data_IF_900937995152
#
_entry.id   IF_900937995152
#
_cell.length_a   1.000
_cell.length_b   1.000
_cell.length_c   1.000
_cell.angle_alpha   90.00
_cell.angle_beta   90.00
_cell.angle_gamma   90.00
#
_symmetry.space_group_name_H-M   'P 1'
#
loop_
_entity.id
_entity.type
_entity.pdbx_description
1 polymer ?
#
# COMPACT_ATOMS: atom_id res chain seq x y z
N UNK A 1 -17.03 -23.49 -5.18
CA UNK A 1 -15.60 -22.56 -5.44
C UNK A 1 -15.60 -21.19 -5.33
N UNK A 2 -14.27 -20.54 -4.60
CA UNK A 2 -14.11 -18.99 -4.86
C UNK A 2 -13.49 -18.89 -5.87
N UNK A 3 -14.38 -18.05 -7.18
CA UNK A 3 -13.59 -17.14 -7.76
C UNK A 3 -12.11 -16.81 -7.32
N UNK A 4 -10.84 -17.05 -8.41
CA UNK A 4 -9.60 -15.93 -7.64
C UNK A 4 -10.06 -14.46 -7.59
N UNK A 5 -11.05 -14.11 -8.48
CA UNK A 5 -11.32 -12.59 -7.97
C UNK A 5 -11.34 -12.06 -6.83
N UNK A 6 -12.29 -13.43 -6.55
CA UNK A 6 -12.98 -12.99 -5.19
C UNK A 6 -12.51 -13.40 -3.56
N UNK A 7 -11.33 -13.38 -3.79
CA UNK A 7 -10.12 -13.77 -2.63
C UNK A 7 -10.11 -12.65 -1.62
N UNK A 8 -9.69 -12.39 -0.55
CA UNK A 8 -9.77 -11.10 0.09
C UNK A 8 -8.68 -11.80 1.02
N UNK A 9 -7.66 -10.94 0.86
CA UNK A 9 -6.25 -10.95 2.03
C UNK A 9 -6.14 -10.04 2.95
N UNK A 10 -6.57 -10.94 4.64
CA UNK A 10 -5.87 -10.41 5.62
C UNK A 10 -4.27 -10.80 5.65
N UNK A 11 -4.07 -10.21 7.00
CA UNK A 11 -2.58 -9.71 7.17
C UNK A 11 -1.86 -10.95 6.71
N UNK A 12 -2.38 -12.46 7.54
CA UNK A 12 -2.12 -14.02 7.61
C UNK A 12 -2.21 -14.48 6.00
N UNK A 13 -2.85 -14.22 5.56
CA UNK A 13 -2.61 -14.07 3.75
C UNK A 13 -1.52 -13.55 3.13
N UNK A 14 -1.46 -12.30 3.91
CA UNK A 14 -0.52 -11.47 2.73
C UNK A 14 1.12 -12.14 3.33
N UNK A 15 0.87 -12.47 4.35
CA UNK A 15 2.46 -12.64 5.12
C UNK A 15 2.76 -14.12 4.55
N UNK A 16 1.47 -15.31 4.20
CA UNK A 16 1.98 -16.29 3.66
C UNK A 16 2.33 -16.13 2.01
N UNK A 17 1.41 -15.48 1.68
CA UNK A 17 2.21 -14.94 0.03
C UNK A 17 3.26 -14.54 -0.16
N UNK A 18 4.10 -13.40 1.11
CA UNK A 18 4.94 -12.70 1.22
C UNK A 18 6.17 -14.03 1.25
N UNK A 19 5.90 -14.94 2.28
CA UNK A 19 7.06 -16.24 2.53
C UNK A 19 7.48 -16.74 1.24
N UNK A 20 5.96 -17.40 1.20
CA UNK A 20 6.06 -18.06 -0.82
C UNK A 20 6.66 -17.27 -1.75
N UNK A 21 6.98 -15.81 -1.63
CA UNK A 21 7.44 -15.26 -3.00
C UNK A 21 8.94 -15.09 -2.60
N UNK A 22 9.20 -14.67 -1.22
CA UNK A 22 10.16 -15.33 -0.57
C UNK A 22 11.02 -16.00 -0.73
N UNK A 23 10.82 -17.24 -0.22
CA UNK A 23 11.20 -18.57 -0.34
C UNK A 23 11.80 -19.17 -1.82
N UNK A 24 10.62 -18.57 -3.05
CA UNK A 24 11.18 -18.42 -4.48
C UNK A 24 12.19 -17.75 -5.19
N UNK A 25 12.33 -16.63 -4.14
CA UNK A 25 13.33 -16.00 -4.57
C UNK A 25 14.43 -16.27 -4.14
N UNK A 26 14.41 -16.89 -2.89
CA UNK A 26 16.13 -17.38 -2.44
C UNK A 26 16.48 -18.08 -3.17
N UNK A 27 15.64 -19.15 -3.82
CA UNK A 27 15.89 -20.23 -5.08
C UNK A 27 16.42 -19.76 -6.31
N UNK A 28 16.89 -18.50 -6.32
CA UNK A 28 17.05 -17.93 -7.63
C UNK A 28 18.25 -16.93 -7.13
N UNK A 29 18.27 -17.06 -5.73
CA UNK A 29 19.79 -16.20 -5.60
C UNK A 29 19.52 -14.45 -5.34
N UNK A 30 18.06 -14.30 -5.10
CA UNK A 30 17.71 -12.73 -5.81
C UNK A 30 17.43 -12.68 -4.56
N UNK A 31 17.36 -11.10 -3.79
CA UNK A 31 16.70 -10.42 -2.67
C UNK A 31 15.93 -9.07 -3.34
N UNK A 32 14.67 -9.61 -3.00
CA UNK A 32 13.82 -8.41 -3.78
C UNK A 32 13.62 -7.20 -2.65
N UNK A 33 13.11 -6.12 -3.10
CA UNK A 33 12.96 -4.83 -2.16
C UNK A 33 11.31 -4.72 -2.93
N UNK A 34 10.20 -4.80 -1.83
CA UNK A 34 8.89 -4.53 -1.92
C UNK A 34 8.45 -2.96 -1.27
N UNK A 35 7.79 -2.13 -1.76
CA UNK A 35 7.34 -0.66 -1.37
C UNK A 35 5.71 -1.13 -1.45
N UNK A 36 5.13 -1.57 -0.10
CA UNK A 36 3.51 -1.21 -0.25
C UNK A 36 2.93 -0.17 0.14
N UNK A 37 1.65 -0.02 -0.56
CA UNK A 37 0.76 1.39 -0.62
C UNK A 37 -0.82 0.48 -0.76
N UNK A 38 -1.65 1.64 -0.39
CA UNK A 38 -2.99 1.48 -0.20
C UNK A 38 -3.94 0.42 0.70
N UNK A 39 -4.31 -0.07 0.69
CA UNK A 39 -4.79 -1.32 1.61
C UNK A 39 -4.41 -2.27 2.03
N UNK A 40 -3.42 -2.80 1.56
CA UNK A 40 -2.12 -3.93 2.11
C UNK A 40 -1.34 -3.37 2.94
N UNK A 41 -1.03 -1.27 2.63
CA UNK A 41 -0.07 -0.94 4.24
C UNK A 41 -1.01 -0.57 4.82
N UNK A 42 -2.07 -0.34 4.65
CA UNK A 42 -3.45 -0.54 5.98
C UNK A 42 -3.22 -1.48 6.94
N UNK A 43 -3.29 -3.08 5.98
CA UNK A 43 -3.55 -4.17 6.88
C UNK A 43 -1.88 -4.90 7.47
N UNK A 44 -1.36 -4.28 6.62
CA UNK A 44 0.13 -4.80 7.21
C UNK A 44 0.66 -4.16 8.68
N UNK A 45 0.21 -2.63 8.20
CA UNK A 45 0.92 -1.26 9.44
C UNK A 45 0.18 -1.01 10.10
N UNK A 46 -1.44 -0.61 9.72
CA UNK A 46 -2.16 0.63 10.40
C UNK A 46 -3.05 -0.14 11.14
N UNK A 47 -4.10 -0.88 10.11
CA UNK A 47 -5.14 -1.43 11.02
C UNK A 47 -5.37 -3.23 10.39
N UNK A 48 -4.97 -3.66 11.44
CA UNK A 48 -4.79 -5.39 11.48
C UNK A 48 -6.43 -6.31 11.11
N UNK A 49 -7.39 -5.80 10.93
CA UNK A 49 -8.82 -6.23 10.81
C UNK A 49 -8.81 -5.84 9.13
N UNK A 50 -8.14 -5.05 8.71
CA UNK A 50 -8.07 -4.50 7.28
C UNK A 50 -8.33 -6.22 6.55
N UNK A 51 -8.92 -6.04 5.05
CA UNK A 51 -8.83 -7.23 4.10
C UNK A 51 -8.56 -6.18 2.66
N UNK A 52 -7.84 -6.54 2.17
CA UNK A 52 -8.04 -6.37 0.49
C UNK A 52 -7.94 -7.10 -0.55
N UNK A 53 -8.01 -6.84 -1.40
CA UNK A 53 -7.82 -7.77 -2.99
C UNK A 53 -6.76 -8.32 -3.09
N UNK A 54 -5.88 -6.98 -3.28
CA UNK A 54 -4.41 -7.01 -3.93
C UNK A 54 -3.34 -6.36 -3.07
N UNK A 55 -2.54 -6.61 -3.92
CA UNK A 55 -1.28 -5.73 -3.13
C UNK A 55 -0.47 -5.09 -4.35
N UNK A 56 -1.07 -3.56 -3.65
CA UNK A 56 -0.38 -2.32 -4.91
C UNK A 56 1.24 -2.03 -4.27
N UNK A 57 2.20 -2.03 -4.97
CA UNK A 57 3.22 -1.82 -4.80
C UNK A 57 4.68 -1.72 -6.22
N UNK A 58 5.48 -1.05 -5.39
CA UNK A 58 6.38 -0.86 -6.39
C UNK A 58 7.61 -1.78 -5.84
N UNK A 59 8.36 -2.63 -6.43
CA UNK A 59 9.77 -4.05 -6.77
C UNK A 59 10.59 -3.47 -7.27
N UNK A 60 11.64 -4.43 -6.88
CA UNK A 60 12.86 -4.52 -7.35
C UNK A 60 13.69 -5.85 -7.07
N UNK A 61 14.34 -6.60 -7.95
CA UNK A 61 14.02 -6.60 -9.29
C UNK A 61 12.75 -6.46 -10.04
N UNK A 62 12.37 -5.86 -11.04
CA UNK A 62 10.71 -5.99 -11.63
C UNK A 62 10.48 -7.06 -11.61
N UNK A 63 11.15 -7.84 -13.12
CA UNK A 63 10.66 -9.07 -14.07
C UNK A 63 10.81 -10.35 -13.26
N UNK A 64 11.72 -10.37 -12.13
CA UNK A 64 11.96 -11.27 -11.38
C UNK A 64 11.04 -11.64 -10.27
N UNK A 65 10.62 -10.51 -9.74
CA UNK A 65 9.40 -10.94 -8.67
C UNK A 65 8.43 -10.53 -9.59
N UNK A 66 7.68 -10.07 -10.73
CA UNK A 66 6.63 -10.77 -11.52
C UNK A 66 6.44 -11.86 -11.73
N UNK A 67 7.61 -12.76 -11.98
CA UNK A 67 7.79 -13.78 -12.52
C UNK A 67 7.15 -15.12 -11.07
N UNK A 68 7.83 -14.91 -10.52
CA UNK A 68 8.03 -15.93 -9.58
C UNK A 68 6.55 -15.62 -8.11
N UNK A 69 6.17 -14.50 -8.72
CA UNK A 69 4.75 -13.94 -8.07
C UNK A 69 3.40 -14.59 -8.69
N UNK A 70 3.58 -15.03 -9.63
CA UNK A 70 2.77 -15.44 -10.60
C UNK A 70 2.41 -16.83 -10.48
N UNK A 71 3.91 -17.23 -10.41
CA UNK A 71 4.07 -19.07 -9.62
C UNK A 71 3.23 -19.07 -8.30
N UNK A 72 3.61 -18.22 -7.11
CA UNK A 72 2.85 -17.70 -6.03
C UNK A 72 1.59 -18.41 -5.96
N UNK A 73 0.78 -17.02 -7.27
CA UNK A 73 -0.78 -17.50 -7.84
C UNK A 73 -0.95 -18.36 -8.18
N UNK A 74 -0.25 -19.56 -8.65
CA UNK A 74 -0.37 -20.31 -9.08
C UNK A 74 -0.61 -21.59 -7.86
N UNK A 75 0.31 -21.36 -6.97
CA UNK A 75 0.76 -22.62 -6.01
C UNK A 75 -0.61 -22.08 -4.55
N UNK A 76 -1.10 -20.97 -4.73
CA UNK A 76 -2.03 -20.44 -3.60
C UNK A 76 -3.24 -20.51 -3.55
N UNK A 77 -3.41 -20.29 -5.14
CA UNK A 77 -5.22 -19.74 -5.50
C UNK A 77 -5.39 -18.70 -5.59
N UNK A 78 -4.20 -17.77 -5.57
CA UNK A 78 -4.83 -16.21 -5.78
C UNK A 78 -4.66 -15.51 -7.28
N UNK A 79 -4.99 -14.45 -7.58
CA UNK A 79 -5.21 -14.01 -9.10
C UNK A 79 -3.67 -13.65 -9.28
N UNK A 80 -3.74 -13.51 -10.61
CA UNK A 80 -2.16 -13.45 -11.20
C UNK A 80 -1.96 -12.05 -10.61
N UNK A 81 -2.67 -11.01 -10.79
CA UNK A 81 -2.73 -9.66 -10.33
C UNK A 81 -2.89 -9.38 -8.46
N UNK A 82 -2.49 -10.34 -7.91
CA UNK A 82 -2.92 -9.94 -6.59
C UNK A 82 -1.56 -9.36 -6.04
N UNK A 83 -0.34 -9.51 -6.47
CA UNK A 83 0.92 -8.21 -6.32
C UNK A 83 1.04 -7.41 -7.75
N UNK A 84 0.62 -6.13 -8.02
CA UNK A 84 0.75 -5.41 -8.95
C UNK A 84 0.94 -3.52 -8.79
N UNK A 85 1.22 -3.17 -9.80
CA UNK A 85 2.00 -2.01 -9.71
C UNK A 85 1.10 -0.82 -10.08
N UNK A 86 -0.09 -1.06 -10.44
CA UNK A 86 -1.42 -0.19 -10.57
C UNK A 86 -0.91 1.45 -10.17
N UNK A 87 -0.98 1.66 -8.62
CA UNK A 87 -0.62 2.64 -8.15
C UNK A 87 0.44 3.43 -8.13
N UNK A 88 1.37 2.76 -9.08
CA UNK A 88 2.46 3.24 -8.92
C UNK A 88 3.07 4.93 -9.46
N UNK A 89 1.85 5.25 -10.89
CA UNK A 89 2.08 6.56 -11.16
C UNK A 89 1.37 7.63 -9.76
N UNK A 90 1.19 7.07 -8.48
CA UNK A 90 0.37 7.57 -7.70
C UNK A 90 1.65 7.91 -6.32
N UNK A 91 2.29 7.55 -6.21
CA UNK A 91 3.24 7.06 -5.59
C UNK A 91 4.04 8.25 -5.55
N UNK A 92 4.31 8.82 -4.09
CA UNK A 92 5.08 10.26 -4.51
C UNK A 92 6.55 9.91 -4.37
N UNK A 93 7.27 10.72 -5.21
CA UNK A 93 8.57 10.88 -5.60
C UNK A 93 9.37 11.25 -4.32
N UNK A 94 8.71 11.91 -3.35
CA UNK A 94 9.27 12.11 -1.86
C UNK A 94 9.82 11.17 -1.53
N UNK A 95 11.02 11.32 -0.70
CA UNK A 95 11.76 10.53 0.14
C UNK A 95 10.52 10.05 1.21
N UNK A 96 10.58 9.07 1.68
CA UNK A 96 9.41 8.31 2.72
C UNK A 96 9.99 7.83 3.89
N UNK A 97 10.58 9.18 4.68
CA UNK A 97 11.48 8.95 5.61
C UNK A 97 11.08 7.99 7.01
N UNK A 98 9.41 8.07 7.28
CA UNK A 98 8.86 7.46 8.20
C UNK A 98 8.44 6.03 7.42
N UNK A 99 9.07 5.32 6.61
CA UNK A 99 8.35 4.22 6.02
C UNK A 99 8.77 3.11 6.84
N UNK A 100 7.77 2.11 7.04
CA UNK A 100 7.98 1.05 8.09
C UNK A 100 8.25 -0.59 7.39
N UNK A 101 9.11 -1.17 8.23
CA UNK A 101 9.55 -2.58 7.40
C UNK A 101 8.04 -3.49 7.98
N UNK A 102 7.31 -4.14 7.54
CA UNK A 102 6.10 -4.72 7.77
C UNK A 102 6.47 -6.32 7.49
N UNK A 103 7.47 -6.57 6.86
CA UNK A 103 7.59 -8.21 6.62
C UNK A 103 9.28 -8.12 6.39
N UNK A 104 9.90 -9.14 6.56
CA UNK A 104 11.32 -9.59 6.71
C UNK A 104 11.37 -11.03 6.30
N UNK A 105 12.12 -11.20 5.08
CA UNK A 105 12.33 -12.69 4.58
C UNK A 105 14.23 -12.72 4.02
N UNK A 106 15.14 -13.83 4.42
CA UNK A 106 16.18 -13.32 3.75
C UNK A 106 16.11 -13.06 1.98
N UNK A 107 14.74 -13.63 1.34
CA UNK A 107 14.70 -13.17 -0.09
C UNK A 107 13.82 -12.15 -0.30
N UNK A 108 13.16 -11.26 0.82
CA UNK A 108 12.05 -10.46 0.37
C UNK A 108 12.00 -9.46 1.83
N UNK A 109 12.48 -8.12 1.48
CA UNK A 109 12.44 -6.90 2.40
C UNK A 109 10.81 -6.40 2.05
N UNK A 110 10.28 -5.60 2.86
CA UNK A 110 8.77 -5.28 2.61
C UNK A 110 8.61 -4.05 3.21
N UNK A 111 8.29 -2.83 3.02
CA UNK A 111 8.43 -1.78 3.96
C UNK A 111 6.93 -1.04 3.27
N UNK A 112 6.15 -1.08 3.94
CA UNK A 112 4.75 -0.16 3.92
C UNK A 112 5.08 1.34 3.95
N UNK A 113 4.65 2.57 3.16
CA UNK A 113 4.61 3.81 3.40
C UNK A 113 4.21 4.13 4.47
N UNK A 114 4.69 5.09 5.16
CA UNK A 114 4.46 6.13 6.17
C UNK A 114 2.77 6.15 6.41
N UNK A 115 2.17 6.59 7.29
CA UNK A 115 1.04 6.78 7.60
C UNK A 115 0.68 7.94 7.13
N UNK A 116 1.36 9.25 6.97
CA UNK A 116 1.27 10.52 6.22
C UNK A 116 1.03 10.54 4.68
N UNK A 117 2.04 9.58 4.34
CA UNK A 117 2.27 9.03 2.64
C UNK A 117 1.07 8.47 1.99
N UNK A 118 0.15 7.15 3.08
CA UNK A 118 -0.99 7.06 2.77
C UNK A 118 -1.77 7.81 2.72
N UNK A 119 -1.95 8.41 3.62
CA UNK A 119 -3.09 9.79 3.80
C UNK A 119 -3.05 10.60 2.33
N UNK A 120 -2.08 10.87 2.36
CA UNK A 120 -2.15 11.88 1.58
C UNK A 120 -2.24 11.09 0.41
N UNK A 121 -1.86 10.15 -0.49
CA UNK A 121 -2.23 9.61 -1.27
C UNK A 121 -3.87 9.25 -1.61
N UNK A 122 -4.66 8.74 -0.25
CA UNK A 122 -5.94 8.73 0.12
C UNK A 122 -6.82 10.23 -0.30
N UNK A 123 -6.08 11.13 0.27
CA UNK A 123 -6.94 12.60 0.22
C UNK A 123 -7.04 12.83 -1.08
N UNK A 124 -5.98 12.74 -1.95
CA UNK A 124 -5.63 13.32 -3.22
C UNK A 124 -6.58 12.01 -4.46
N UNK A 125 -6.95 11.04 -3.98
CA UNK A 125 -8.09 10.49 -4.27
C UNK A 125 -9.20 10.21 -4.33
N UNK A 126 -9.50 10.97 -2.78
CA UNK A 126 -10.89 11.22 -2.71
C UNK A 126 -11.97 10.58 -2.82
N UNK A 127 -11.90 9.09 -2.90
CA UNK A 127 -12.44 8.12 -2.60
C UNK A 127 -13.73 7.88 -1.33
N UNK A 128 -15.13 7.91 -1.82
CA UNK A 128 -16.00 7.56 0.17
C UNK A 128 -15.80 6.58 0.08
N UNK A 129 -14.95 5.03 -0.51
CA UNK A 129 -14.53 4.61 0.91
C UNK A 129 -13.46 4.43 1.47
N UNK A 130 -12.80 5.57 1.12
CA UNK A 130 -11.20 5.57 1.84
C UNK A 130 -11.69 6.94 3.13
N UNK A 131 -12.72 7.75 3.03
CA UNK A 131 -13.10 8.04 4.27
C UNK A 131 -12.74 7.62 5.73
N UNK A 132 -13.31 6.09 6.09
CA UNK A 132 -12.72 5.66 7.34
C UNK A 132 -11.52 5.64 7.13
N UNK A 133 -10.94 5.42 6.34
CA UNK A 133 -9.20 4.93 6.68
C UNK A 133 -8.53 6.57 6.75
N UNK A 134 -8.80 7.67 5.95
CA UNK A 134 -8.62 8.85 6.37
C UNK A 134 -8.56 8.89 8.01
N UNK A 135 -9.34 9.67 8.17
CA UNK A 135 -9.98 9.50 9.79
C UNK A 135 -9.37 8.67 10.94
N UNK A 136 -8.93 7.44 10.42
CA UNK A 136 -8.16 6.57 11.42
C UNK A 136 -6.43 6.93 11.03
N UNK A 137 -5.73 7.22 9.71
CA UNK A 137 -4.37 7.91 9.66
C UNK A 137 -4.73 9.29 10.29
N UNK A 138 -5.77 10.01 10.02
CA UNK A 138 -5.67 11.26 10.61
C UNK A 138 -5.23 11.29 12.59
N UNK A 139 -5.99 10.25 13.18
CA UNK A 139 -5.94 10.31 14.07
C UNK A 139 -4.46 9.70 14.62
N UNK A 140 -3.53 8.70 14.07
CA UNK A 140 -2.41 8.03 13.63
C UNK A 140 -1.59 9.51 13.86
N UNK A 141 -1.26 10.57 12.99
CA UNK A 141 -0.57 11.31 12.61
C UNK A 141 -0.63 12.62 13.47
N UNK A 142 -1.92 12.89 14.06
CA UNK A 142 -2.18 13.82 14.57
C UNK A 142 -3.20 15.33 13.85
N UNK A 143 -3.57 14.85 12.58
CA UNK A 143 -4.73 15.78 11.68
C UNK A 143 -5.82 16.10 12.88
N UNK A 144 -5.85 17.60 12.86
CA UNK A 144 -6.72 18.12 13.99
C UNK A 144 -7.64 19.68 12.56
N UNK A 145 -6.97 19.55 12.02
CA UNK A 145 -7.70 20.75 10.84
C UNK A 145 -7.61 20.03 9.07
N UNK A 146 -8.23 20.80 8.48
CA UNK A 146 -7.91 20.89 6.81
C UNK A 146 -6.79 21.42 6.16
N UNK A 147 -6.13 22.19 7.01
CA UNK A 147 -4.73 22.84 6.51
C UNK A 147 -3.35 22.20 6.91
N UNK A 148 -3.45 21.40 8.24
CA UNK A 148 -2.72 20.64 8.33
C UNK A 148 -2.88 19.44 7.42
N UNK A 149 -4.35 19.09 6.82
CA UNK A 149 -4.36 17.52 5.78
C UNK A 149 -3.71 18.23 4.35
N UNK A 150 -4.01 19.78 4.20
CA UNK A 150 -3.22 19.97 2.99
C UNK A 150 -1.98 20.25 2.99
N UNK A 151 -1.47 20.80 4.13
CA UNK A 151 -0.08 20.71 4.30
C UNK A 151 0.93 19.11 3.80
N UNK A 152 0.38 18.09 4.48
CA UNK A 152 0.64 16.66 4.09
C UNK A 152 0.37 16.47 2.87
N UNK A 153 -0.33 16.68 2.17
CA UNK A 153 -0.55 16.32 0.78
C UNK A 153 0.38 17.21 -0.07
N UNK A 154 0.71 18.18 0.35
CA UNK A 154 1.74 19.59 -0.24
C UNK A 154 3.08 18.72 -0.22
N UNK A 155 3.52 18.83 1.40
CA UNK A 155 4.66 17.91 0.98
C UNK A 155 5.39 16.82 0.83
N UNK A 156 4.08 15.42 0.51
CA UNK A 156 4.54 14.75 -0.48
C UNK A 156 4.15 15.17 -2.06
N UNK A 157 3.79 15.95 -2.49
CA UNK A 157 3.06 16.17 -3.89
C UNK A 157 3.13 17.83 -3.96
N UNK A 158 4.48 18.22 -3.89
CA UNK A 158 4.35 20.10 -4.19
C UNK A 158 4.56 20.42 -5.46
N UNK A 159 4.40 19.85 -6.25
CA UNK A 159 3.97 20.07 -7.60
C UNK A 159 3.01 19.79 -8.41
N UNK A 160 1.79 19.22 -7.08
CA UNK A 160 0.71 18.73 -7.57
C UNK A 160 -0.52 19.15 -7.02
N UNK A 161 -1.24 20.48 -7.37
CA UNK A 161 -1.97 21.07 -6.45
C UNK A 161 -3.07 19.99 -6.00
N UNK A 162 -3.73 19.79 -5.38
CA UNK A 162 -5.34 18.89 -4.51
C UNK A 162 -6.31 19.67 -5.01
N UNK A 163 -6.86 18.57 -6.13
CA UNK A 163 -8.25 18.78 -6.70
C UNK A 163 -8.99 19.72 -5.71
N UNK A 164 -10.23 20.23 -6.41
CA UNK A 164 -11.37 20.99 -5.43
C UNK A 164 -11.83 20.07 -4.85
N UNK A 165 -12.35 18.54 -5.48
CA UNK A 165 -13.27 17.82 -4.82
C UNK A 165 -12.50 17.16 -3.67
N UNK A 166 -11.20 17.05 -3.76
CA UNK A 166 -9.97 16.48 -2.57
C UNK A 166 -10.20 17.72 -1.25
N UNK A 167 -9.76 19.21 -1.84
CA UNK A 167 -10.08 19.91 -1.26
C UNK A 167 -11.29 19.94 -0.32
N UNK A 168 -12.38 19.83 -0.84
CA UNK A 168 -13.90 19.47 -0.24
C UNK A 168 -14.28 18.96 1.09
N UNK A 169 -13.27 17.28 0.12
CA UNK A 169 -13.67 16.03 1.28
C UNK A 169 -12.48 16.79 2.41
N UNK A 170 -12.17 17.37 2.55
CA UNK A 170 -10.57 16.80 4.14
C UNK A 170 -11.15 18.44 4.29
N UNK A 171 -11.79 19.03 4.32
CA UNK A 171 -12.54 20.85 4.25
C UNK A 171 -13.99 19.69 5.21
N UNK A 172 -14.65 18.82 4.56
CA UNK A 172 -15.67 18.36 5.57
C UNK A 172 -15.65 17.27 6.36
N UNK A 173 -14.32 16.97 6.30
CA UNK A 173 -13.75 15.91 7.79
C UNK A 173 -12.63 16.38 8.56
N UNK A 174 -12.03 17.52 8.44
CA UNK A 174 -11.27 18.28 9.16
C UNK A 174 -11.87 19.89 9.21
N UNK A 175 -12.42 20.10 8.46
CA UNK A 175 -13.08 21.61 8.86
C UNK A 175 -13.48 22.34 10.07
#
# INVERSE_FOLDING_TARGET
MTEPDDVLLGRAEIERAFTALGERLVRRGVVADVFVVGGVAMALAYDAARVTRDVDAVFKPHGIVLEEARKVADDLGLPYWWLNEQASVYISGKEDASKRRVFDHPGLRVMAASPAHVFAMKARAARTRDIDDLRLLADIIGVDSADTALRICADFYPDEPVSPRSAAVLQELFG
#
